data_IF_163209611608
#
_entry.id   IF_163209611608
#
_cell.length_a   1.000
_cell.length_b   1.000
_cell.length_c   1.000
_cell.angle_alpha   90.00
_cell.angle_beta   90.00
_cell.angle_gamma   90.00
#
_symmetry.space_group_name_H-M   'P 1'
#
loop_
_entity.id
_entity.type
_entity.pdbx_description
1 polymer ?
#
# COMPACT_ATOMS: atom_id res chain seq x y z
N UNK A 1 6.75 32.23 24.58
CA UNK A 1 6.77 30.60 25.15
C UNK A 1 6.65 30.89 26.80
N UNK A 2 5.39 30.23 26.80
CA UNK A 2 5.02 29.86 28.46
C UNK A 2 5.59 28.46 28.61
N UNK A 3 6.19 28.78 29.98
CA UNK A 3 6.88 27.59 30.55
C UNK A 3 5.85 26.79 30.67
N UNK A 4 4.98 26.78 30.25
CA UNK A 4 3.37 26.02 30.73
C UNK A 4 3.17 25.15 29.25
N UNK A 5 3.38 25.44 28.30
CA UNK A 5 3.68 24.71 27.16
C UNK A 5 4.58 24.12 26.57
N UNK A 6 6.15 24.61 27.27
CA UNK A 6 7.10 23.18 27.01
C UNK A 6 7.08 22.18 27.75
N UNK A 7 6.32 22.13 29.26
CA UNK A 7 6.22 21.11 30.01
C UNK A 7 4.92 19.93 29.25
N UNK A 8 4.17 20.55 28.42
CA UNK A 8 2.45 20.03 27.87
C UNK A 8 2.91 19.09 26.72
N UNK A 9 4.06 19.02 25.69
CA UNK A 9 3.97 18.41 24.76
C UNK A 9 4.69 17.10 25.22
N UNK A 10 5.68 16.69 25.89
CA UNK A 10 6.13 15.26 26.69
C UNK A 10 5.16 14.91 27.43
N UNK A 11 4.42 15.37 28.28
CA UNK A 11 2.89 14.88 28.82
C UNK A 11 1.91 14.33 27.61
N UNK A 12 1.89 15.16 26.70
CA UNK A 12 0.25 14.53 26.13
C UNK A 12 1.36 13.59 24.71
N UNK A 13 2.48 13.67 24.55
CA UNK A 13 2.60 12.07 23.87
C UNK A 13 3.07 10.86 24.50
N UNK A 14 3.35 11.06 26.00
CA UNK A 14 3.38 9.84 26.80
C UNK A 14 1.73 9.46 26.72
N UNK A 15 0.97 9.85 26.87
CA UNK A 15 -0.02 9.91 26.91
C UNK A 15 -1.23 9.10 25.75
N UNK A 16 -0.81 10.11 24.45
CA UNK A 16 -0.79 9.90 23.12
C UNK A 16 -0.22 7.94 22.61
N UNK A 17 0.64 8.02 23.27
CA UNK A 17 1.26 6.48 22.83
C UNK A 17 0.60 5.90 23.78
N UNK A 18 0.30 5.14 24.96
CA UNK A 18 -0.54 4.70 25.53
C UNK A 18 -2.10 4.42 24.70
N UNK A 19 -2.81 5.77 25.16
CA UNK A 19 -3.95 5.36 23.64
C UNK A 19 -3.27 5.21 22.71
N UNK A 20 -3.25 4.88 21.66
CA UNK A 20 -2.29 4.13 20.63
C UNK A 20 -2.12 2.77 20.75
N UNK A 21 -1.56 2.03 21.60
CA UNK A 21 -1.82 0.74 22.02
C UNK A 21 -2.88 0.08 22.49
N UNK A 22 -3.79 1.20 23.10
CA UNK A 22 -5.04 0.28 23.54
C UNK A 22 -6.37 0.03 22.01
N UNK A 23 -6.20 1.48 20.86
CA UNK A 23 -6.86 1.49 20.40
C UNK A 23 -6.22 0.29 19.10
N UNK A 24 -5.21 0.22 19.03
CA UNK A 24 -4.58 -1.22 18.18
C UNK A 24 -5.07 -2.84 18.32
N UNK A 25 -4.85 -2.37 19.75
CA UNK A 25 -5.47 -3.90 20.53
C UNK A 25 -6.75 -4.27 20.53
N UNK A 26 -7.18 -3.44 20.13
CA UNK A 26 -9.04 -3.42 20.19
C UNK A 26 -9.37 -3.50 18.90
N UNK A 27 -8.61 -2.75 17.54
CA UNK A 27 -8.58 -2.74 16.47
C UNK A 27 -8.04 -4.49 16.14
N UNK A 28 -7.08 -5.23 16.63
CA UNK A 28 -6.91 -6.26 16.24
C UNK A 28 -7.96 -7.09 16.71
N UNK A 29 -8.55 -6.94 17.91
CA UNK A 29 -9.84 -7.77 18.04
C UNK A 29 -11.15 -7.93 17.79
N UNK A 30 -11.21 -6.66 17.35
CA UNK A 30 -12.08 -6.59 15.85
C UNK A 30 -11.81 -7.24 14.88
N UNK A 31 -10.86 -7.77 14.03
CA UNK A 31 -10.23 -8.41 13.49
C UNK A 31 -9.66 -7.14 12.08
N UNK A 32 -9.96 -5.66 12.62
CA UNK A 32 -9.75 -4.57 11.05
C UNK A 32 -8.47 -4.11 11.33
N UNK A 33 -7.44 -4.84 11.93
CA UNK A 33 -6.12 -5.08 11.50
C UNK A 33 -5.61 -6.20 11.79
N UNK A 34 -4.60 -6.75 11.07
CA UNK A 34 -3.95 -7.67 11.29
C UNK A 34 -2.55 -7.45 11.69
N UNK A 35 -2.11 -8.61 12.76
CA UNK A 35 -0.88 -8.36 13.48
C UNK A 35 0.28 -7.53 12.60
N UNK A 36 0.31 -7.74 11.27
CA UNK A 36 1.20 -7.05 10.58
C UNK A 36 1.23 -5.93 9.80
N UNK A 37 -0.09 -4.80 10.12
CA UNK A 37 -0.38 -3.96 10.70
C UNK A 37 -1.22 -3.49 9.29
N UNK A 38 -1.83 -4.56 8.38
CA UNK A 38 -2.42 -4.18 7.28
C UNK A 38 -3.89 -4.05 7.10
N UNK A 39 -4.73 -3.16 6.85
CA UNK A 39 -6.09 -2.84 7.05
C UNK A 39 -6.80 -4.06 6.29
N UNK A 40 -8.09 -4.82 6.58
CA UNK A 40 -8.88 -5.41 5.95
C UNK A 40 -10.20 -4.57 5.33
N UNK A 41 -9.59 -4.24 3.94
CA UNK A 41 -10.60 -4.44 3.29
C UNK A 41 -10.15 -4.34 1.44
N UNK A 42 -10.73 -5.15 0.59
CA UNK A 42 -10.16 -5.43 -0.64
C UNK A 42 -9.67 -6.18 -1.32
N UNK A 43 -9.81 -7.86 -1.06
CA UNK A 43 -9.76 -8.77 -2.18
C UNK A 43 -8.50 -8.57 -3.24
N UNK A 44 -7.39 -8.71 -3.29
CA UNK A 44 -6.92 -9.88 -4.47
C UNK A 44 -4.84 -9.42 -4.06
N UNK A 45 -4.80 -10.63 -4.11
CA UNK A 45 -3.29 -11.41 -4.16
C UNK A 45 -2.03 -10.71 -2.57
N UNK A 46 -0.80 -11.78 -2.58
CA UNK A 46 -1.10 -12.53 -1.11
C UNK A 46 0.49 -11.83 -0.80
N UNK A 47 -0.43 -11.51 0.79
CA UNK A 47 0.63 -11.02 1.45
C UNK A 47 0.95 -12.59 2.54
N UNK A 48 2.03 -12.94 2.38
CA UNK A 48 2.79 -13.74 3.46
C UNK A 48 4.28 -13.37 4.12
N UNK A 49 4.30 -13.33 5.28
CA UNK A 49 5.78 -14.35 5.90
C UNK A 49 5.16 -13.68 7.41
N UNK A 50 5.04 -14.62 8.26
CA UNK A 50 4.87 -14.20 9.70
C UNK A 50 6.00 -15.41 10.04
N UNK A 51 7.11 -14.69 10.92
CA UNK A 51 8.19 -15.54 11.45
C UNK A 51 8.11 -15.58 12.44
N UNK A 52 7.67 -17.00 12.81
CA UNK A 52 7.83 -17.16 14.48
C UNK A 52 9.18 -18.11 14.28
N UNK A 53 9.62 -18.01 15.53
CA UNK A 53 11.00 -18.71 16.30
C UNK A 53 10.98 -19.61 16.67
N UNK A 54 11.28 -20.78 16.70
CA UNK A 54 11.28 -22.54 16.91
C UNK A 54 11.71 -22.09 18.71
N UNK A 55 11.23 -22.83 19.09
CA UNK A 55 11.30 -23.02 20.81
C UNK A 55 12.01 -24.37 21.17
N UNK A 56 13.41 -24.34 21.43
CA UNK A 56 14.36 -25.42 21.74
C UNK A 56 14.49 -25.47 23.77
N UNK A 57 13.78 -25.93 24.52
CA UNK A 57 14.24 -26.50 25.92
C UNK A 57 15.55 -26.81 25.92
N UNK A 58 15.89 -25.76 27.04
CA UNK A 58 17.23 -26.67 27.63
C UNK A 58 16.90 -25.97 29.15
N UNK A 59 16.94 -26.89 30.45
CA UNK A 59 17.56 -26.47 31.55
C UNK A 59 18.28 -27.41 32.26
N UNK A 60 18.88 -27.43 33.26
CA UNK A 60 19.73 -26.80 33.79
C UNK A 60 20.93 -26.97 34.17
N UNK A 61 22.08 -26.09 34.52
CA UNK A 61 23.14 -26.22 35.30
C UNK A 61 23.73 -24.88 36.12
N UNK A 62 23.46 -24.98 37.74
CA UNK A 62 23.66 -23.63 38.21
C UNK A 62 25.41 -23.90 38.61
N UNK A 63 25.58 -22.38 38.67
CA UNK A 63 26.47 -21.99 39.52
C UNK A 63 25.89 -20.31 40.49
N UNK A 64 26.21 -20.89 41.79
CA UNK A 64 25.75 -19.54 42.49
C UNK A 64 26.76 -18.30 42.19
N UNK A 65 26.25 -17.26 42.29
CA UNK A 65 27.23 -15.98 42.57
C UNK A 65 25.78 -15.21 43.52
N UNK A 66 26.57 -14.22 44.18
CA UNK A 66 25.72 -13.86 45.26
C UNK A 66 25.17 -12.66 44.75
N UNK A 67 24.29 -12.30 44.72
CA UNK A 67 23.07 -11.51 43.92
C UNK A 67 23.33 -9.84 44.83
N UNK A 68 23.62 -8.58 44.28
CA UNK A 68 23.57 -7.42 44.71
C UNK A 68 22.39 -7.16 44.27
N UNK A 69 21.62 -6.65 45.03
CA UNK A 69 19.83 -6.44 44.61
C UNK A 69 20.12 -5.26 43.52
N UNK A 70 19.85 -5.23 42.58
CA UNK A 70 19.42 -4.23 41.30
C UNK A 70 18.21 -3.18 42.10
N UNK A 71 18.60 -1.75 41.48
CA UNK A 71 18.13 -0.71 42.15
C UNK A 71 15.94 -1.60 41.34
N UNK A 72 15.50 -1.06 41.51
CA UNK A 72 14.19 -1.50 41.21
C UNK A 72 13.66 -1.34 40.04
N UNK A 73 13.66 -2.40 38.88
CA UNK A 73 12.78 -2.15 37.96
C UNK A 73 11.27 -1.94 38.15
N UNK A 74 11.11 -0.58 37.87
CA UNK A 74 9.57 -0.30 37.90
C UNK A 74 9.36 -0.83 36.79
N UNK A 75 8.15 -2.21 36.89
CA UNK A 75 7.42 -2.58 35.75
C UNK A 75 6.59 -1.23 34.74
N UNK A 76 6.49 -1.65 33.80
CA UNK A 76 6.19 -0.63 32.46
C UNK A 76 4.59 0.04 33.07
N UNK A 77 4.75 1.26 33.69
CA UNK A 77 3.47 2.07 34.52
C UNK A 77 2.67 1.64 34.01
N UNK A 78 1.64 1.30 34.10
CA UNK A 78 0.02 1.19 33.46
C UNK A 78 -0.57 1.74 32.92
N UNK A 79 -0.69 1.63 32.00
CA UNK A 79 -1.58 2.35 31.21
C UNK A 79 -2.58 3.21 32.16
N UNK A 80 -2.90 4.62 31.63
CA UNK A 80 -3.81 5.48 32.09
C UNK A 80 -5.03 5.28 31.40
N UNK A 81 -5.44 4.54 30.12
CA UNK A 81 -6.54 4.20 29.53
C UNK A 81 -6.95 2.80 29.66
N UNK A 82 -7.96 2.33 30.28
CA UNK A 82 -8.35 0.34 30.25
C UNK A 82 -8.96 0.30 29.22
N UNK A 83 -9.66 1.27 27.95
CA UNK A 83 -10.43 0.84 27.12
C UNK A 83 -10.38 1.96 26.23
N UNK A 84 -10.85 1.42 24.92
CA UNK A 84 -11.18 2.71 23.81
C UNK A 84 -12.11 3.88 24.58
N UNK A 85 -13.08 3.32 25.23
CA UNK A 85 -13.94 4.53 25.59
C UNK A 85 -13.17 5.56 26.77
N UNK A 86 -12.41 5.11 27.29
CA UNK A 86 -11.44 6.31 28.02
C UNK A 86 -10.36 6.93 27.40
N UNK A 87 -10.51 6.60 26.00
CA UNK A 87 -9.02 7.13 24.92
C UNK A 87 -10.24 8.24 24.28
N UNK A 88 -11.13 7.85 23.94
CA UNK A 88 -12.38 8.61 23.63
C UNK A 88 -12.52 9.76 24.21
N UNK A 89 -12.87 9.72 25.68
CA UNK A 89 -13.10 10.56 27.06
C UNK A 89 -12.01 11.64 26.97
N UNK A 90 -10.36 10.75 26.70
CA UNK A 90 -9.84 11.69 27.31
C UNK A 90 -8.94 12.79 25.77
N UNK A 91 -9.36 12.15 24.99
CA UNK A 91 -9.07 12.74 23.40
C UNK A 91 -10.55 13.92 23.65
N UNK A 92 -11.30 13.62 23.92
CA UNK A 92 -12.45 14.47 23.66
C UNK A 92 -12.15 15.94 24.72
N UNK A 93 -11.65 15.33 25.82
CA UNK A 93 -11.21 16.59 27.01
C UNK A 93 -10.09 17.38 26.28
N UNK A 94 -9.02 16.74 25.94
CA UNK A 94 -7.82 17.13 25.13
C UNK A 94 -7.84 17.82 24.14
N UNK A 95 -8.62 17.74 23.42
CA UNK A 95 -8.50 17.88 21.50
C UNK A 95 -7.91 19.32 21.55
N UNK A 96 -8.55 20.31 22.23
CA UNK A 96 -8.09 21.82 21.72
C UNK A 96 -6.63 22.02 22.90
N UNK A 97 -5.98 21.62 23.81
CA UNK A 97 -4.93 21.63 24.20
C UNK A 97 -4.02 21.40 23.60
N UNK A 98 -3.92 20.11 22.46
CA UNK A 98 -3.69 19.04 21.67
C UNK A 98 -3.10 20.15 20.44
N UNK A 99 -4.24 20.84 19.67
CA UNK A 99 -3.81 21.67 18.67
C UNK A 99 -3.25 22.90 19.15
N UNK A 100 -3.19 23.52 20.33
CA UNK A 100 -2.62 24.55 20.91
C UNK A 100 -1.23 23.88 20.85
N UNK A 101 -0.71 22.66 21.89
CA UNK A 101 0.42 22.56 21.83
C UNK A 101 1.39 22.21 20.79
N UNK A 102 0.25 21.64 19.23
CA UNK A 102 1.17 21.31 18.31
C UNK A 102 1.78 22.89 17.69
N UNK A 103 0.72 23.64 17.75
CA UNK A 103 1.31 25.31 17.17
C UNK A 103 2.42 26.27 18.24
N UNK A 104 2.63 25.85 18.90
CA UNK A 104 3.08 26.02 20.10
C UNK A 104 4.71 25.19 20.46
N UNK A 105 4.56 24.10 19.98
CA UNK A 105 6.07 23.62 19.97
C UNK A 105 6.48 23.84 18.95
N UNK A 106 8.14 23.40 19.07
CA UNK A 106 9.32 23.73 18.02
C UNK A 106 8.85 22.42 17.14
N UNK A 107 9.08 22.76 15.59
CA UNK A 107 8.81 21.97 14.77
C UNK A 107 8.89 20.21 14.59
N UNK A 108 9.80 20.25 15.40
CA UNK A 108 10.49 18.62 15.22
C UNK A 108 9.78 17.85 16.81
N UNK A 109 9.24 18.65 17.90
CA UNK A 109 8.38 18.28 18.72
C UNK A 109 6.99 18.47 18.18
N UNK A 110 6.31 19.27 17.42
CA UNK A 110 5.74 18.99 17.10
C UNK A 110 5.13 18.04 16.13
N UNK A 111 6.38 17.13 14.70
CA UNK A 111 6.24 16.65 14.14
C UNK A 111 5.78 14.82 14.68
N UNK A 112 6.63 14.90 15.74
CA UNK A 112 6.47 13.76 17.02
C UNK A 112 5.12 13.43 17.63
N UNK A 113 4.77 15.09 18.04
CA UNK A 113 3.69 14.77 18.63
C UNK A 113 2.41 14.51 17.76
N UNK A 114 2.40 15.28 16.19
CA UNK A 114 1.59 15.10 15.27
C UNK A 114 1.15 13.26 15.28
N UNK A 115 2.03 13.18 15.16
CA UNK A 115 2.64 11.33 14.54
C UNK A 115 1.71 10.42 15.69
N UNK A 116 2.16 10.94 16.69
CA UNK A 116 1.26 10.06 17.70
C UNK A 116 -0.10 10.13 18.26
N UNK A 117 -0.61 11.91 17.43
CA UNK A 117 -2.02 12.28 17.40
C UNK A 117 -2.79 11.18 16.44
N UNK A 118 -2.35 11.53 15.36
CA UNK A 118 -3.34 10.66 14.10
C UNK A 118 -4.09 9.19 14.48
N UNK A 119 -3.25 8.46 15.18
CA UNK A 119 -4.11 7.40 15.38
C UNK A 119 -5.09 7.40 16.51
N UNK A 120 -5.20 8.07 17.11
CA UNK A 120 -5.81 8.19 18.51
C UNK A 120 -7.27 9.05 17.80
N UNK A 121 -7.32 9.73 16.92
CA UNK A 121 -8.47 10.46 16.25
C UNK A 121 -9.79 9.66 15.78
N UNK A 122 -10.89 9.28 17.02
CA UNK A 122 -12.04 9.40 17.47
C UNK A 122 -12.26 9.38 15.87
N UNK A 123 -12.78 8.07 15.31
CA UNK A 123 -13.97 8.59 13.54
C UNK A 123 -14.93 9.19 13.60
N UNK A 124 -15.49 9.93 14.57
CA UNK A 124 -16.46 10.41 14.83
C UNK A 124 -16.23 11.73 15.11
N UNK A 125 -15.00 12.15 15.33
CA UNK A 125 -14.64 13.53 15.28
C UNK A 125 -14.87 14.07 14.41
N UNK A 126 -15.10 15.61 14.58
CA UNK A 126 -15.84 16.41 13.32
C UNK A 126 -14.59 17.16 12.23
N UNK A 127 -15.07 17.01 11.45
CA UNK A 127 -13.74 17.29 9.70
C UNK A 127 -13.45 18.47 10.30
N UNK A 128 -14.09 19.31 11.03
CA UNK A 128 -13.54 20.62 10.92
C UNK A 128 -12.10 20.76 11.91
N UNK A 129 -12.12 19.96 13.12
CA UNK A 129 -10.86 19.68 13.89
C UNK A 129 -10.20 19.01 12.93
N UNK A 130 -10.22 17.66 12.46
CA UNK A 130 -9.85 16.86 11.31
C UNK A 130 -8.44 17.44 10.52
N UNK A 131 -9.33 18.86 10.26
CA UNK A 131 -8.87 19.90 8.72
C UNK A 131 -8.09 20.50 9.64
N UNK A 132 -7.85 21.15 10.48
CA UNK A 132 -6.80 22.17 11.67
C UNK A 132 -6.08 21.39 11.65
N UNK A 133 -6.03 19.79 11.98
CA UNK A 133 -4.99 19.14 12.47
C UNK A 133 -3.99 18.50 11.27
N UNK A 134 -4.57 18.59 10.20
CA UNK A 134 -4.16 18.87 8.78
C UNK A 134 -2.99 19.96 8.36
N UNK A 135 -4.11 21.11 8.37
CA UNK A 135 -3.27 22.20 8.51
C UNK A 135 -1.73 22.23 9.19
N UNK A 136 -1.49 21.87 10.43
CA UNK A 136 -0.82 21.85 11.04
C UNK A 136 0.44 21.14 10.72
N UNK A 137 0.06 19.64 10.00
CA UNK A 137 0.78 18.92 9.23
C UNK A 137 1.61 19.43 7.60
N UNK A 138 0.56 20.61 7.21
CA UNK A 138 0.91 21.14 5.70
C UNK A 138 1.68 22.26 6.29
N UNK A 139 1.61 23.11 7.33
CA UNK A 139 2.61 24.39 7.72
C UNK A 139 3.86 23.48 8.45
N UNK A 140 4.21 22.38 8.88
CA UNK A 140 5.20 21.40 9.09
C UNK A 140 5.89 20.78 8.06
N UNK A 141 5.67 20.30 6.64
CA UNK A 141 5.93 20.28 6.05
C UNK A 141 6.85 21.66 5.25
N UNK A 142 6.40 22.63 5.09
CA UNK A 142 7.23 24.08 4.98
C UNK A 142 8.48 24.30 5.25
N UNK A 143 8.07 23.48 6.89
CA UNK A 143 9.46 24.15 7.91
C UNK A 143 10.49 22.93 7.26
N UNK A 144 9.78 21.70 7.77
CA UNK A 144 10.58 20.32 7.55
C UNK A 144 10.85 19.49 6.89
N UNK A 145 11.13 20.44 5.57
CA UNK A 145 11.30 19.19 4.38
C UNK A 145 11.74 18.01 4.01
N UNK A 146 12.72 17.78 5.08
CA UNK A 146 13.62 16.71 4.65
C UNK A 146 13.12 15.34 6.27
N UNK A 147 12.26 15.86 7.11
CA UNK A 147 12.06 15.63 8.46
C UNK A 147 11.41 13.76 8.37
N UNK A 148 11.96 12.62 8.37
CA UNK A 148 11.56 11.64 8.39
C UNK A 148 10.63 11.19 9.90
N UNK A 149 10.53 11.90 10.52
CA UNK A 149 9.31 12.21 11.93
C UNK A 149 8.05 12.54 10.80
N UNK A 150 8.24 13.84 10.51
CA UNK A 150 6.96 14.36 9.97
C UNK A 150 6.59 13.68 8.54
N UNK A 151 7.43 12.74 7.91
CA UNK A 151 7.28 11.74 6.88
C UNK A 151 6.13 10.57 7.72
N UNK A 152 6.32 10.44 8.89
CA UNK A 152 5.42 8.97 9.08
C UNK A 152 4.52 9.69 10.14
N UNK A 153 4.14 10.84 10.67
CA UNK A 153 3.13 11.90 10.56
C UNK A 153 2.28 12.05 9.96
N UNK A 154 2.22 12.52 8.62
CA UNK A 154 1.66 12.33 7.44
C UNK A 154 1.53 11.17 7.01
N UNK A 155 1.67 9.95 7.16
CA UNK A 155 1.45 8.84 6.91
C UNK A 155 0.33 8.30 7.25
N UNK A 156 0.58 8.50 8.72
CA UNK A 156 -0.20 7.88 9.91
C UNK A 156 -1.44 8.96 9.37
N UNK A 157 -1.67 10.49 9.07
CA UNK A 157 -2.89 10.83 8.87
C UNK A 157 -3.78 10.72 7.81
N UNK A 158 -2.75 10.14 6.54
CA UNK A 158 -3.54 9.85 5.41
C UNK A 158 -4.27 8.45 5.47
N UNK A 159 -3.28 7.51 6.45
CA UNK A 159 -4.13 6.49 6.74
C UNK A 159 -5.43 6.75 7.92
N UNK A 160 -5.34 7.07 8.38
CA UNK A 160 -6.54 7.86 9.73
C UNK A 160 -7.67 8.29 8.84
N UNK A 161 -7.08 9.58 7.62
CA UNK A 161 -8.21 9.82 6.81
C UNK A 161 -8.73 9.52 5.79
N UNK A 162 -7.87 8.30 5.16
CA UNK A 162 -8.53 7.12 4.23
C UNK A 162 -9.68 6.44 5.03
N UNK A 163 -9.39 5.84 6.44
CA UNK A 163 -10.14 5.15 6.96
C UNK A 163 -11.63 5.73 7.20
N UNK A 164 -11.80 6.71 6.93
CA UNK A 164 -13.03 7.97 7.04
C UNK A 164 -13.31 8.26 6.18
N UNK A 165 -12.87 7.84 4.77
CA UNK A 165 -13.63 7.89 3.76
C UNK A 165 -13.23 9.43 3.22
N UNK A 166 -12.13 9.82 3.85
CA UNK A 166 -11.56 11.78 3.18
C UNK A 166 -10.69 11.34 2.54
N UNK A 167 -10.82 10.67 1.39
CA UNK A 167 -9.62 10.57 0.28
C UNK A 167 -9.23 11.66 -0.42
N UNK A 168 -9.33 12.70 -0.46
CA UNK A 168 -8.53 13.59 -0.80
C UNK A 168 -7.65 14.35 0.03
N UNK A 169 -8.14 14.35 1.27
CA UNK A 169 -7.28 14.68 2.44
C UNK A 169 -6.07 13.53 2.56
N UNK A 170 -6.39 12.51 2.46
CA UNK A 170 -5.39 11.63 2.55
C UNK A 170 -4.44 11.57 1.89
N UNK A 171 -4.57 11.36 0.12
CA UNK A 171 -4.03 11.93 -0.91
C UNK A 171 -2.81 12.85 -0.87
N UNK A 172 -3.83 14.48 0.03
CA UNK A 172 -2.64 15.57 -0.03
C UNK A 172 -1.47 15.45 1.15
N UNK A 173 -1.91 14.93 2.11
CA UNK A 173 -0.59 14.16 3.09
C UNK A 173 0.33 12.98 2.20
N UNK A 174 -0.22 12.18 1.83
CA UNK A 174 0.51 11.49 0.92
C UNK A 174 1.17 11.96 0.27
N UNK A 175 1.36 13.03 -0.43
CA UNK A 175 2.12 13.77 -1.52
C UNK A 175 2.94 14.33 -0.37
N UNK A 176 2.51 15.09 0.54
CA UNK A 176 3.40 15.77 1.11
C UNK A 176 5.02 14.61 1.89
N UNK A 177 4.31 13.79 2.57
CA UNK A 177 5.32 12.47 2.69
C UNK A 177 5.89 12.19 1.76
N UNK A 178 5.60 12.01 0.25
CA UNK A 178 6.32 11.77 -0.78
C UNK A 178 7.18 12.44 -1.40
N UNK A 179 7.12 14.36 -1.48
CA UNK A 179 7.55 15.27 -0.97
C UNK A 179 8.94 15.02 -0.67
N UNK A 180 8.98 14.78 0.82
CA UNK A 180 9.99 14.57 1.47
C UNK A 180 11.07 13.31 1.53
N UNK A 181 10.38 11.88 1.02
CA UNK A 181 11.19 11.29 0.52
C UNK A 181 11.70 11.64 -0.45
N UNK A 182 11.06 12.12 -1.61
CA UNK A 182 11.90 12.68 -2.72
C UNK A 182 13.28 13.31 -2.68
N UNK A 183 13.09 14.37 -1.53
CA UNK A 183 13.92 15.36 -1.24
C UNK A 183 15.32 14.83 -0.87
N UNK A 184 14.95 13.64 -0.05
CA UNK A 184 16.29 13.12 0.56
C UNK A 184 16.86 12.27 -0.42
N UNK A 185 15.51 11.49 -0.92
CA UNK A 185 16.47 10.50 -1.64
C UNK A 185 17.34 9.42 -1.77
N UNK A 186 17.18 8.85 -0.32
CA UNK A 186 18.19 7.93 0.52
C UNK A 186 17.71 6.38 0.61
N UNK A 187 16.36 6.59 0.86
CA UNK A 187 15.09 5.01 0.79
C UNK A 187 14.54 4.98 0.06
N UNK A 188 14.74 4.50 -1.20
CA UNK A 188 13.93 3.93 -2.02
C UNK A 188 13.00 3.36 -1.95
N UNK A 189 13.03 2.29 -1.13
CA UNK A 189 12.13 1.40 -0.61
C UNK A 189 10.91 1.97 0.50
N UNK A 190 11.00 3.01 1.07
CA UNK A 190 10.19 4.10 1.67
C UNK A 190 9.83 5.04 0.68
N UNK A 191 10.17 5.54 0.02
CA UNK A 191 9.45 6.28 -1.65
C UNK A 191 8.56 5.37 -1.81
N UNK A 192 8.69 4.23 -2.27
CA UNK A 192 8.18 3.24 -2.88
C UNK A 192 6.76 2.94 -2.61
N UNK A 193 6.74 2.59 -0.76
CA UNK A 193 6.19 2.17 0.29
C UNK A 193 4.91 3.52 0.46
N UNK A 194 5.10 4.84 0.26
CA UNK A 194 4.82 5.54 0.14
C UNK A 194 3.95 5.70 -1.20
N UNK A 195 4.17 5.48 -2.22
CA UNK A 195 3.63 5.43 -3.66
C UNK A 195 2.74 4.24 -3.69
N UNK A 196 2.79 3.40 -2.81
CA UNK A 196 1.67 2.18 -2.36
C UNK A 196 0.60 2.51 -2.13
N UNK A 197 0.91 3.43 -0.94
CA UNK A 197 -0.17 3.84 -0.16
C UNK A 197 -1.34 4.99 -0.67
N UNK A 198 -0.36 5.50 -1.14
CA UNK A 198 -1.38 6.51 -2.30
C UNK A 198 -2.22 5.76 -3.88
N UNK A 199 -1.54 4.84 -4.04
CA UNK A 199 -1.93 3.89 -5.02
C UNK A 199 -3.42 3.15 -4.43
N UNK A 200 -3.01 2.53 -2.91
CA UNK A 200 -4.35 2.23 -2.26
C UNK A 200 -5.41 3.44 -2.08
N UNK A 201 -5.23 4.64 -1.97
CA UNK A 201 -6.03 5.37 -1.45
C UNK A 201 -6.70 5.22 -3.16
N UNK A 202 -6.49 5.92 -4.18
CA UNK A 202 -6.63 6.27 -5.20
C UNK A 202 -7.62 4.81 -5.60
N UNK A 203 -6.95 3.76 -5.62
CA UNK A 203 -7.49 2.63 -6.08
C UNK A 203 -9.18 2.31 -5.12
N UNK A 204 -9.02 2.76 -4.25
CA UNK A 204 -10.71 2.85 -2.80
C UNK A 204 -11.24 3.94 -3.66
N UNK A 205 -10.84 4.75 -4.59
CA UNK A 205 -11.53 5.64 -5.67
C UNK A 205 -12.19 5.31 -6.99
N UNK A 206 -11.58 4.01 -7.31
CA UNK A 206 -11.44 3.60 -8.66
C UNK A 206 -10.91 4.27 -9.89
N UNK A 207 -9.83 5.05 -9.28
CA UNK A 207 -9.24 5.78 -9.87
C UNK A 207 -7.60 4.95 -10.73
N UNK A 208 -8.09 4.23 -11.33
CA UNK A 208 -6.45 2.91 -12.00
C UNK A 208 -5.67 3.62 -12.86
N UNK A 209 -6.13 4.86 -13.42
CA UNK A 209 -4.74 5.52 -13.92
C UNK A 209 -3.88 6.04 -12.59
N UNK A 210 -4.69 6.08 -11.66
CA UNK A 210 -3.53 6.83 -10.65
C UNK A 210 -2.77 6.00 -9.99
N UNK A 211 -3.09 4.80 -9.67
CA UNK A 211 -2.77 4.27 -9.81
C UNK A 211 -1.57 3.19 -10.26
N UNK A 212 -1.73 3.21 -11.46
CA UNK A 212 -0.58 3.19 -12.69
C UNK A 212 0.65 4.38 -12.77
N UNK A 213 -0.07 5.47 -12.56
CA UNK A 213 0.83 6.80 -11.95
C UNK A 213 1.88 6.29 -11.06
N UNK A 214 1.35 6.28 -9.62
CA UNK A 214 1.89 6.04 -8.71
C UNK A 214 3.31 4.68 -8.66
N UNK A 215 2.87 3.66 -9.62
CA UNK A 215 3.45 2.46 -10.04
C UNK A 215 4.58 2.63 -10.32
N UNK A 216 4.37 3.44 -11.62
CA UNK A 216 5.25 3.92 -12.84
C UNK A 216 6.45 4.51 -11.99
N UNK A 217 5.94 5.76 -11.25
CA UNK A 217 6.94 6.37 -9.92
C UNK A 217 7.90 5.42 -9.60
N UNK A 218 7.45 4.71 -9.01
CA UNK A 218 8.13 3.43 -8.12
C UNK A 218 8.97 2.83 -9.00
N UNK A 219 8.60 2.45 -10.24
CA UNK A 219 9.51 1.59 -10.94
C UNK A 219 10.45 2.24 -11.25
N UNK A 220 10.42 3.60 -11.33
CA UNK A 220 10.93 4.66 -11.94
C UNK A 220 12.56 4.96 -11.00
N UNK A 221 12.01 4.95 -9.31
CA UNK A 221 12.88 4.77 -8.48
C UNK A 221 13.70 3.97 -8.03
N UNK A 222 13.28 2.83 -7.85
CA UNK A 222 13.62 1.55 -8.10
C UNK A 222 15.08 1.12 -9.19
N UNK A 223 14.27 1.98 -10.45
CA UNK A 223 15.78 1.69 -11.73
C UNK A 223 17.14 2.79 -10.71
N UNK A 224 16.28 4.08 -11.03
CA UNK A 224 17.32 4.88 -10.19
C UNK A 224 18.72 4.44 -9.29
N UNK A 225 17.65 3.54 -8.31
CA UNK A 225 18.56 2.99 -6.98
C UNK A 225 19.50 1.59 -7.61
N UNK A 226 19.53 1.11 -8.48
CA UNK A 226 19.75 -0.34 -9.05
C UNK A 226 19.50 -1.79 -8.22
N UNK A 227 17.45 -1.10 -7.98
CA UNK A 227 17.50 -1.91 -6.72
C UNK A 227 16.42 -3.52 -7.68
N UNK A 228 16.97 -4.32 -8.29
CA UNK A 228 16.32 -5.36 -9.42
C UNK A 228 15.16 -5.99 -8.72
N UNK A 229 15.00 -6.65 -7.29
CA UNK A 229 13.99 -7.23 -6.73
C UNK A 229 12.65 -5.84 -6.70
N UNK A 230 12.99 -4.82 -6.56
CA UNK A 230 11.95 -3.88 -6.50
C UNK A 230 11.59 -3.68 -8.09
N UNK A 231 12.07 -3.42 -9.03
CA UNK A 231 11.78 -3.74 -10.46
C UNK A 231 10.93 -5.08 -10.44
N UNK A 232 11.41 -6.25 -10.51
CA UNK A 232 10.61 -7.11 -10.76
C UNK A 232 8.94 -7.09 -10.07
N UNK A 233 9.16 -6.90 -8.68
CA UNK A 233 7.56 -6.07 -8.10
C UNK A 233 6.91 -5.36 -8.52
N UNK A 234 7.60 -4.23 -8.83
CA UNK A 234 6.97 -3.35 -8.91
C UNK A 234 6.04 -3.44 -10.81
N UNK A 235 6.65 -4.00 -11.76
CA UNK A 235 6.16 -4.35 -13.13
C UNK A 235 5.28 -5.36 -13.03
N UNK A 236 5.20 -6.76 -11.82
CA UNK A 236 4.03 -7.55 -11.65
C UNK A 236 2.91 -6.66 -10.97
N UNK A 237 2.85 -5.99 -10.16
CA UNK A 237 1.35 -4.90 -9.65
C UNK A 237 0.95 -4.13 -10.66
N UNK A 238 1.75 -3.27 -11.83
CA UNK A 238 2.07 -2.99 -12.53
C UNK A 238 1.30 -3.50 -13.66
N UNK A 239 1.33 -4.62 -14.30
CA UNK A 239 0.95 -5.26 -14.90
C UNK A 239 -0.46 -5.77 -14.38
N UNK A 240 -0.50 -6.42 -12.94
CA UNK A 240 -1.93 -6.69 -12.14
C UNK A 240 -2.99 -5.44 -12.44
N UNK A 241 -2.60 -3.89 -12.49
CA UNK A 241 -3.52 -3.07 -12.08
C UNK A 241 -4.09 -2.96 -13.81
N UNK A 242 -3.12 -3.06 -14.94
CA UNK A 242 -3.46 -3.01 -16.23
C UNK A 242 -4.64 -3.86 -17.13
N UNK A 243 -4.37 -5.52 -16.12
CA UNK A 243 -5.64 -6.29 -16.14
C UNK A 243 -7.08 -5.93 -15.11
N UNK A 244 -6.46 -5.58 -14.41
CA UNK A 244 -7.76 -4.74 -13.53
C UNK A 244 -8.21 -3.73 -14.40
N UNK A 245 -8.01 -3.31 -15.41
CA UNK A 245 -7.80 -1.56 -16.26
C UNK A 245 -8.71 -2.76 -17.48
N UNK A 246 -8.21 -4.17 -17.74
CA UNK A 246 -8.80 -4.53 -19.17
C UNK A 246 -7.62 -4.01 -20.35
N UNK A 247 -6.55 -3.90 -20.24
CA UNK A 247 -5.78 -3.15 -21.07
C UNK A 247 -4.38 -4.53 -20.86
N UNK A 248 -4.82 -5.21 -21.54
CA UNK A 248 -4.62 -6.95 -21.81
C UNK A 248 -3.26 -6.84 -22.46
N UNK A 249 -2.63 -6.15 -23.42
CA UNK A 249 -1.47 -5.97 -24.28
C UNK A 249 -0.41 -5.42 -23.54
N UNK A 250 -1.13 -4.35 -22.56
CA UNK A 250 -0.36 -3.82 -21.78
C UNK A 250 0.69 -4.79 -20.18
N UNK A 251 -0.48 -5.04 -20.20
CA UNK A 251 -0.06 -6.07 -18.84
C UNK A 251 0.78 -7.06 -19.29
N UNK A 252 0.41 -7.72 -20.47
CA UNK A 252 1.06 -8.70 -20.59
C UNK A 252 2.43 -8.88 -21.27
N UNK A 253 2.80 -7.14 -21.86
CA UNK A 253 4.60 -6.80 -21.48
C UNK A 253 4.61 -6.33 -20.15
N UNK A 254 4.39 -6.14 -19.28
CA UNK A 254 4.71 -5.65 -17.92
C UNK A 254 5.04 -6.68 -17.44
N UNK A 255 4.39 -8.34 -17.27
CA UNK A 255 4.33 -8.63 -16.58
C UNK A 255 5.51 -9.95 -17.80
N UNK A 256 6.09 -9.86 -18.49
CA UNK A 256 6.50 -10.61 -19.20
C UNK A 256 7.63 -9.90 -18.69
N UNK A 257 7.87 -8.78 -18.66
CA UNK A 257 9.01 -7.74 -18.11
C UNK A 257 9.71 -8.10 -16.80
N UNK A 258 8.00 -8.65 -16.06
CA UNK A 258 8.32 -8.73 -14.61
C UNK A 258 8.84 -10.33 -14.42
N UNK A 259 8.58 -11.27 -15.30
CA UNK A 259 9.51 -12.29 -15.25
C UNK A 259 10.29 -13.04 -15.38
N UNK A 260 11.22 -11.91 -16.67
CA UNK A 260 12.68 -11.98 -17.19
C UNK A 260 13.14 -11.03 -15.64
N UNK A 261 12.94 -10.07 -14.70
CA UNK A 261 13.44 -9.99 -13.83
C UNK A 261 13.01 -10.60 -12.41
N UNK A 262 12.70 -11.11 -12.19
CA UNK A 262 12.37 -12.27 -11.04
C UNK A 262 13.02 -12.91 -11.12
N UNK A 263 14.34 -13.71 -12.56
CA UNK A 263 15.57 -14.58 -12.88
C UNK A 263 16.59 -13.81 -12.56
N UNK A 264 16.88 -12.31 -12.17
CA UNK A 264 17.73 -11.63 -12.04
C UNK A 264 17.47 -11.51 -10.63
N UNK A 265 16.59 -11.35 -10.22
CA UNK A 265 16.50 -11.04 -8.49
C UNK A 265 15.47 -12.09 -8.11
N UNK A 266 15.55 -13.25 -7.44
CA UNK A 266 14.99 -14.37 -7.28
C UNK A 266 14.11 -14.15 -6.17
N UNK A 267 12.41 -13.98 -6.14
CA UNK A 267 11.87 -14.05 -5.47
C UNK A 267 10.53 -15.33 -5.34
N UNK A 268 11.03 -16.64 -5.07
CA UNK A 268 9.85 -17.24 -5.57
C UNK A 268 8.39 -17.08 -5.52
N UNK A 269 7.84 -16.86 -3.99
CA UNK A 269 6.28 -16.85 -4.14
C UNK A 269 6.22 -15.17 -5.05
N UNK A 270 6.89 -14.25 -5.04
CA UNK A 270 6.17 -13.26 -5.62
C UNK A 270 6.26 -13.84 -7.24
N UNK A 271 7.09 -14.29 -7.97
CA UNK A 271 7.61 -14.86 -8.93
C UNK A 271 6.29 -15.95 -9.76
N UNK A 272 5.73 -16.78 -8.84
CA UNK A 272 4.92 -17.49 -8.92
C UNK A 272 3.68 -16.68 -8.67
N UNK A 273 3.19 -15.61 -7.90
CA UNK A 273 2.09 -14.51 -8.18
C UNK A 273 2.56 -13.97 -9.66
N UNK A 274 3.31 -13.86 -10.03
CA UNK A 274 4.00 -12.96 -11.22
C UNK A 274 3.39 -14.01 -12.78
N UNK A 275 3.48 -15.11 -12.65
CA UNK A 275 3.24 -16.39 -13.56
C UNK A 275 1.68 -16.85 -13.41
N UNK A 276 1.02 -16.48 -12.31
CA UNK A 276 -0.75 -16.76 -12.03
C UNK A 276 -1.23 -15.35 -13.03
N UNK A 277 -0.88 -14.53 -12.51
CA UNK A 277 -0.68 -13.00 -13.24
C UNK A 277 -0.74 -13.26 -14.82
N UNK A 278 0.43 -13.61 -15.47
CA UNK A 278 0.34 -13.38 -16.74
C UNK A 278 -0.26 -14.90 -17.26
N UNK A 279 -0.50 -15.77 -16.76
CA UNK A 279 -1.50 -17.18 -16.57
C UNK A 279 -3.01 -16.75 -17.36
N UNK A 280 -3.57 -15.87 -15.65
CA UNK A 280 -4.93 -14.95 -16.37
C UNK A 280 -5.16 -14.13 -17.63
N UNK A 281 -3.68 -13.47 -18.02
CA UNK A 281 -3.51 -12.49 -18.70
C UNK A 281 -4.03 -13.49 -20.68
N UNK A 282 -2.78 -14.70 -20.48
CA UNK A 282 -2.99 -15.25 -21.90
C UNK A 282 -4.56 -15.61 -21.83
N UNK A 283 -5.25 -16.47 -20.20
CA UNK A 283 -6.38 -17.23 -20.78
C UNK A 283 -7.44 -15.94 -21.64
N UNK A 284 -7.38 -14.78 -20.53
CA UNK A 284 -8.19 -13.57 -21.52
C UNK A 284 -7.94 -13.40 -22.73
N UNK A 285 -7.11 -13.43 -23.25
CA UNK A 285 -6.58 -13.04 -24.59
C UNK A 285 -6.66 -14.40 -25.40
N UNK A 286 -7.16 -15.58 -24.94
CA UNK A 286 -7.51 -16.72 -25.19
C UNK A 286 -6.16 -17.73 -25.93
N UNK A 287 -5.07 -17.38 -25.50
CA UNK A 287 -4.10 -18.18 -25.74
C UNK A 287 -4.05 -19.55 -24.30
N UNK A 288 -5.00 -20.40 -24.14
CA UNK A 288 -4.99 -21.28 -23.27
C UNK A 288 -3.93 -22.18 -23.18
N UNK A 289 -2.68 -22.29 -24.30
CA UNK A 289 -1.68 -23.07 -24.06
C UNK A 289 -0.72 -22.43 -23.33
N UNK A 290 -0.48 -21.27 -23.14
CA UNK A 290 0.29 -20.22 -22.75
C UNK A 290 -0.32 -19.86 -21.21
N UNK A 291 -1.30 -19.98 -21.05
CA UNK A 291 -2.27 -20.20 -20.15
C UNK A 291 -1.57 -20.51 -19.06
N UNK A 292 -2.22 -22.32 -19.26
CA UNK A 292 -1.76 -23.67 -18.28
C UNK A 292 -0.01 -23.50 -18.21
N UNK A 293 0.69 -23.51 -19.50
CA UNK A 293 1.90 -23.41 -19.03
C UNK A 293 2.58 -22.52 -18.03
N UNK A 294 1.88 -21.37 -17.37
CA UNK A 294 2.12 -19.86 -16.97
C UNK A 294 1.28 -20.41 -15.71
N UNK A 295 0.62 -20.77 -15.31
CA UNK A 295 -0.14 -21.66 -14.37
C UNK A 295 0.60 -22.62 -13.49
N UNK A 296 0.89 -23.88 -14.83
CA UNK A 296 1.96 -25.05 -14.53
C UNK A 296 3.32 -24.09 -13.88
N UNK A 297 4.06 -23.58 -14.21
CA UNK A 297 5.16 -22.88 -13.53
C UNK A 297 4.89 -22.13 -12.22
N UNK A 298 3.47 -21.35 -12.08
CA UNK A 298 3.73 -20.62 -11.07
C UNK A 298 3.50 -22.14 -9.58
N UNK A 299 2.55 -23.10 -10.27
CA UNK A 299 2.45 -24.22 -8.80
C UNK A 299 3.19 -24.74 -8.86
N UNK A 300 4.38 -25.12 -9.68
CA UNK A 300 5.70 -25.52 -9.46
C UNK A 300 6.60 -24.99 -8.27
N UNK A 301 7.06 -24.01 -8.56
CA UNK A 301 7.53 -22.92 -8.05
C UNK A 301 6.67 -22.91 -6.63
N UNK A 302 5.55 -23.28 -6.49
CA UNK A 302 5.04 -22.87 -4.58
C UNK A 302 5.13 -24.25 -4.19
N UNK A 303 5.59 -25.17 -4.71
CA UNK A 303 5.79 -26.83 -4.10
C UNK A 303 6.52 -26.60 -2.77
N UNK A 304 6.20 -27.21 -1.74
CA UNK A 304 6.91 -27.24 -0.24
C UNK A 304 7.61 -25.60 0.19
N UNK A 305 6.88 -24.28 -0.52
CA UNK A 305 7.04 -22.96 -0.45
C UNK A 305 5.86 -22.30 0.26
N UNK A 306 5.04 -22.69 -0.20
CA UNK A 306 3.75 -21.93 -0.07
C UNK A 306 2.12 -22.87 -0.50
N UNK A 307 1.87 -23.61 0.29
CA UNK A 307 0.55 -23.70 0.03
C UNK A 307 -0.56 -23.28 0.15
N UNK A 308 -0.63 -22.29 0.42
CA UNK A 308 -1.84 -21.27 0.48
C UNK A 308 -2.06 -20.87 -0.65
N UNK A 309 -0.77 -20.10 -0.99
CA UNK A 309 -0.67 -19.49 -2.59
C UNK A 309 -0.93 -20.68 -3.75
N UNK A 310 -0.37 -22.10 -3.15
CA UNK A 310 -0.90 -22.81 -4.70
C UNK A 310 -1.67 -23.25 -4.74
N UNK A 311 -2.95 -22.93 -3.41
CA UNK A 311 -4.16 -23.62 -3.68
C UNK A 311 -5.15 -22.40 -4.21
N UNK A 312 -4.63 -20.83 -4.23
CA UNK A 312 -5.27 -19.66 -4.99
C UNK A 312 -5.01 -19.63 -6.36
N UNK A 313 -3.93 -20.21 -6.68
CA UNK A 313 -3.91 -20.30 -8.04
C UNK A 313 -4.52 -21.79 -8.83
N UNK A 314 -4.55 -22.59 -8.14
CA UNK A 314 -5.99 -23.84 -8.50
C UNK A 314 -7.07 -22.92 -8.60
N UNK A 315 -7.51 -22.50 -7.33
CA UNK A 315 -8.59 -21.82 -7.62
C UNK A 315 -9.22 -21.07 -8.80
N UNK A 316 -8.07 -20.45 -8.81
CA UNK A 316 -8.01 -19.51 -10.29
C UNK A 316 -7.82 -19.82 -11.42
N UNK A 317 -7.72 -21.31 -11.84
CA UNK A 317 -7.20 -21.89 -12.90
C UNK A 317 -8.75 -22.42 -13.01
N UNK A 318 -9.30 -23.13 -12.09
CA UNK A 318 -10.62 -23.83 -12.04
C UNK A 318 -11.75 -22.74 -12.45
N UNK A 319 -11.65 -21.31 -11.92
CA UNK A 319 -12.57 -20.37 -12.16
C UNK A 319 -12.62 -20.08 -13.76
N UNK A 320 -11.45 -19.60 -14.72
CA UNK A 320 -11.25 -19.33 -15.20
C UNK A 320 -11.40 -20.44 -16.94
N UNK A 321 -11.79 -21.68 -16.48
CA UNK A 321 -11.75 -23.17 -17.19
C UNK A 321 -13.39 -23.34 -16.94
N UNK A 322 -14.10 -22.79 -15.97
CA UNK A 322 -15.40 -22.62 -16.06
C UNK A 322 -16.42 -21.37 -16.93
N UNK A 323 -15.66 -20.40 -16.67
CA UNK A 323 -15.80 -19.51 -17.71
C UNK A 323 -16.81 -19.66 -18.94
N UNK A 324 -17.80 -19.43 -19.11
CA UNK A 324 -18.19 -19.13 -20.96
C UNK A 324 -17.40 -18.80 -21.65
N UNK A 325 -16.89 -19.77 -22.97
CA UNK A 325 -15.84 -18.84 -23.85
C UNK A 325 -16.97 -17.55 -24.42
N UNK A 326 -16.33 -16.29 -24.37
CA UNK A 326 -16.65 -15.20 -24.82
C UNK A 326 -16.05 -15.48 -26.59
N UNK A 327 -17.18 -16.06 -27.23
CA UNK A 327 -17.17 -15.90 -28.86
C UNK A 327 -16.90 -14.68 -28.92
N UNK A 328 -16.02 -14.25 -29.94
CA UNK A 328 -15.52 -12.86 -30.27
C UNK A 328 -16.76 -12.73 -31.34
N UNK A 329 -17.26 -11.42 -30.94
CA UNK A 329 -18.10 -10.37 -31.54
C UNK A 329 -18.51 -10.66 -33.18
N UNK A 330 -18.99 -11.58 -33.99
CA UNK A 330 -18.27 -11.62 -35.24
C UNK A 330 -19.24 -10.69 -35.63
N UNK A 331 -18.39 -9.12 -35.59
CA UNK A 331 -18.62 -7.64 -36.61
C UNK A 331 -18.92 -8.83 -37.89
N UNK A 332 -20.20 -8.60 -38.17
CA UNK A 332 -21.00 -8.88 -39.24
C UNK A 332 -20.77 -8.26 -40.36
N UNK A 333 -19.91 -8.37 -41.56
CA UNK A 333 -19.44 -7.70 -41.98
C UNK A 333 -20.46 -6.46 -42.43
N UNK A 334 -19.96 -5.36 -42.90
CA UNK A 334 -21.25 -4.39 -43.62
C UNK A 334 -21.00 -4.71 -44.83
N UNK A 335 -22.22 -5.20 -45.27
CA UNK A 335 -22.79 -5.15 -46.46
C UNK A 335 -23.09 -3.81 -46.79
N UNK A 336 -21.89 -3.33 -47.61
CA UNK A 336 -21.99 -2.05 -47.52
C UNK A 336 -21.96 -1.81 -49.30
N UNK A 337 -22.87 -2.08 -49.98
CA UNK A 337 -23.17 -1.21 -51.30
C UNK A 337 -22.30 -1.90 -52.47
N UNK A 338 -22.45 -2.83 -53.27
CA UNK A 338 -22.64 -2.44 -54.58
C UNK A 338 -22.45 -0.60 -55.01
N UNK A 339 -21.50 -0.31 -55.72
CA UNK A 339 -21.16 1.14 -56.29
C UNK A 339 -20.31 0.90 -57.20
N UNK A 340 -21.13 0.40 -58.03
CA UNK A 340 -20.20 1.09 -59.70
C UNK A 340 -18.70 1.07 -60.30
N UNK A 341 -18.05 0.17 -60.78
CA UNK A 341 -16.82 0.32 -61.45
C UNK A 341 -17.47 1.49 -62.58
N UNK A 342 -16.51 2.35 -62.59
CA UNK A 342 -16.33 3.23 -63.91
C UNK A 342 -15.45 2.76 -64.86
N UNK A 343 -16.47 2.00 -66.03
CA UNK A 343 -15.22 1.80 -67.37
C UNK A 343 -13.91 2.49 -67.83
N UNK A 344 -12.45 2.09 -68.31
CA UNK A 344 -11.48 2.97 -68.70
C UNK A 344 -11.56 3.09 -69.82
N UNK A 345 -12.15 3.74 -70.59
CA UNK A 345 -11.86 4.16 -72.01
C UNK A 345 -13.07 5.29 -72.55
N UNK A 346 -12.64 6.27 -72.67
CA UNK A 346 -12.52 7.49 -73.89
C UNK A 346 -11.53 8.49 -74.18
N UNK A 347 -10.92 7.54 -75.31
CA UNK A 347 -9.58 8.65 -76.32
C UNK A 347 -10.14 10.03 -76.62
N UNK A 348 -9.87 10.67 -76.64
CA UNK A 348 -10.13 12.37 -77.33
C UNK A 348 -9.29 12.37 -78.47
N UNK A 349 -9.74 12.06 -79.34
CA UNK A 349 -9.15 12.35 -80.79
C UNK A 349 -10.00 11.83 -81.69
N UNK A 350 -11.46 12.44 -82.16
CA UNK A 350 -11.82 12.40 -83.66
C UNK A 350 -12.42 13.89 -83.41
N UNK A 351 -12.20 14.81 -84.80
CA UNK A 351 -13.05 15.82 -85.04
C UNK A 351 -14.37 15.19 -86.10
N UNK A 352 -14.75 16.68 -86.18
CA UNK A 352 -14.41 17.72 -87.06
C UNK A 352 -15.03 19.20 -86.76
#
# INVERSE_FOLDING_TARGET
>A
MSDESRDAAPELSRYLRSAREVVAREALARGEVTPQGTSTHADATPQGVDATPRGSSATPQGTDTPQVPAPGTAGPRPSPFRDAEDVRTWFAANRDRLLATLREADPGTAADLLADAWPVVPRDTDDAWCRRLYDVGVGLAAVLPESLPLAAALRRGAETLRARGSHRLAVALGVFELAIHRRRDDDPDATAANLADLAATYRAQGLLHEVADCLDEALETYLRHDHPAGVARTLADLGAVLLEAGRLDAALDHLVRADRAFDEAPDPVRHAACRALLGRAWARSGDQAAADRAFNRALGALIGLDDGEARRVRDLVTRLRSLPREEPDEQEPDEQGDLDQPDPEQDPRQQP
#
